data_IF_488701078032
#
_entry.id   IF_488701078032
#
_cell.length_a   1.000
_cell.length_b   1.000
_cell.length_c   1.000
_cell.angle_alpha   90.00
_cell.angle_beta   90.00
_cell.angle_gamma   90.00
#
_symmetry.space_group_name_H-M   'P 1'
#
loop_
_entity.id
_entity.type
_entity.pdbx_description
1 polymer ?
#
# COMPACT_ATOMS: atom_id res chain seq x y z
N UNK A 1 -29.30 -44.86 -7.73
CA UNK A 1 -27.87 -44.04 -7.47
C UNK A 1 -27.32 -43.04 -7.97
N UNK A 2 -28.02 -42.82 -9.22
CA UNK A 2 -27.30 -41.29 -10.06
C UNK A 2 -27.34 -39.85 -9.76
N UNK A 3 -28.85 -39.99 -8.93
CA UNK A 3 -29.24 -38.55 -7.99
C UNK A 3 -28.35 -37.95 -7.03
N UNK A 4 -27.38 -39.11 -6.31
CA UNK A 4 -26.85 -38.90 -5.54
C UNK A 4 -25.53 -38.40 -5.48
N UNK A 5 -24.85 -39.21 -6.69
CA UNK A 5 -23.48 -38.46 -7.23
C UNK A 5 -23.97 -37.20 -7.43
N UNK A 6 -24.94 -36.79 -8.63
CA UNK A 6 -25.54 -35.32 -8.78
C UNK A 6 -25.32 -34.27 -7.57
N UNK A 7 -26.12 -34.68 -6.57
CA UNK A 7 -26.11 -33.19 -5.17
C UNK A 7 -24.72 -33.94 -4.68
N UNK A 8 -23.93 -34.83 -4.34
CA UNK A 8 -22.71 -34.45 -4.12
C UNK A 8 -21.39 -33.77 -4.96
N UNK A 9 -21.82 -33.71 -5.99
CA UNK A 9 -20.91 -32.98 -6.91
C UNK A 9 -21.59 -31.34 -6.50
N UNK A 10 -22.37 -31.33 -6.80
CA UNK A 10 -23.17 -29.80 -6.36
C UNK A 10 -22.91 -28.99 -4.77
N UNK A 11 -22.69 -29.81 -4.18
CA UNK A 11 -22.61 -29.72 -2.53
C UNK A 11 -20.79 -29.46 -2.67
N UNK A 12 -19.50 -29.86 -3.68
CA UNK A 12 -18.37 -29.67 -3.93
C UNK A 12 -18.23 -28.49 -4.47
N UNK A 13 -18.80 -28.27 -5.62
CA UNK A 13 -19.16 -27.06 -6.08
C UNK A 13 -19.21 -26.11 -5.61
N UNK A 14 -20.42 -26.08 -4.60
CA UNK A 14 -20.29 -24.85 -3.96
C UNK A 14 -19.71 -24.04 -2.93
N UNK A 15 -18.59 -25.44 -2.21
CA UNK A 15 -18.14 -25.06 -1.09
C UNK A 15 -17.08 -24.29 -1.76
N UNK A 16 -16.36 -24.52 -3.05
CA UNK A 16 -15.38 -23.78 -3.60
C UNK A 16 -15.63 -21.83 -3.78
N UNK A 17 -16.97 -21.95 -3.53
CA UNK A 17 -17.30 -20.27 -3.78
C UNK A 17 -16.94 -19.56 -2.45
N UNK A 18 -17.31 -20.59 -1.40
CA UNK A 18 -17.08 -19.67 0.24
C UNK A 18 -15.71 -19.13 0.35
N UNK A 19 -15.20 -20.11 0.39
CA UNK A 19 -13.64 -19.57 0.79
C UNK A 19 -12.70 -18.42 0.18
N UNK A 20 -13.53 -17.28 -0.10
CA UNK A 20 -12.62 -15.84 -0.64
C UNK A 20 -11.94 -15.57 0.82
N UNK A 21 -10.83 -15.06 0.94
CA UNK A 21 -10.23 -14.79 1.97
C UNK A 21 -10.69 -13.84 2.32
N UNK A 22 -10.63 -13.89 3.36
CA UNK A 22 -11.34 -12.80 4.22
C UNK A 22 -10.46 -11.85 4.38
N UNK A 23 -10.68 -10.03 3.71
CA UNK A 23 -10.28 -9.04 3.70
C UNK A 23 -8.94 -9.00 4.68
N UNK A 24 -7.80 -9.13 4.75
CA UNK A 24 -6.90 -8.66 5.83
C UNK A 24 -6.56 -6.66 5.78
N UNK A 25 -7.40 -6.20 4.98
CA UNK A 25 -7.17 -5.26 4.80
C UNK A 25 -6.66 -4.21 5.90
N UNK A 26 -6.72 -4.37 7.11
CA UNK A 26 -6.63 -3.65 8.61
C UNK A 26 -5.37 -4.09 9.26
N UNK A 27 -4.55 -5.65 8.62
CA UNK A 27 -3.69 -5.80 9.56
C UNK A 27 -2.81 -5.13 8.60
N UNK A 28 -1.61 -3.96 9.93
CA UNK A 28 -0.78 -3.32 9.16
C UNK A 28 0.76 -4.56 9.57
N UNK A 29 1.65 -4.75 9.01
CA UNK A 29 2.59 -5.06 8.72
C UNK A 29 3.84 -4.45 9.73
N UNK A 30 4.28 -5.33 10.41
CA UNK A 30 5.29 -5.29 11.87
C UNK A 30 6.09 -4.20 11.48
N UNK A 31 7.15 -4.66 10.52
CA UNK A 31 7.99 -3.92 9.84
C UNK A 31 7.80 -2.99 8.47
N UNK A 32 7.95 -1.66 8.49
CA UNK A 32 7.30 -0.94 7.03
C UNK A 32 8.70 -1.80 5.78
N UNK A 33 8.37 -1.62 4.74
CA UNK A 33 8.94 -2.09 3.52
C UNK A 33 8.40 -1.10 2.49
N UNK A 34 9.27 -0.36 1.65
CA UNK A 34 9.08 0.36 0.76
C UNK A 34 10.07 0.22 -0.51
N UNK A 35 10.34 -0.11 -1.77
CA UNK A 35 11.08 0.01 -3.08
C UNK A 35 10.87 0.84 -3.81
N UNK A 36 11.65 1.70 -4.04
CA UNK A 36 11.72 2.51 -4.79
C UNK A 36 12.80 2.48 -6.17
N UNK A 37 12.15 2.69 -7.07
CA UNK A 37 12.84 2.25 -8.70
C UNK A 37 13.36 3.56 -9.95
N UNK A 38 14.52 3.90 -10.28
CA UNK A 38 14.35 4.86 -11.38
C UNK A 38 13.64 4.53 -12.32
N UNK A 39 13.10 3.50 -13.02
CA UNK A 39 12.46 3.49 -13.94
C UNK A 39 11.36 3.16 -13.64
N UNK A 40 10.21 3.16 -14.62
CA UNK A 40 9.01 2.64 -14.38
C UNK A 40 8.68 1.18 -14.38
N UNK A 41 7.61 0.16 -13.73
CA UNK A 41 7.62 -0.75 -13.91
C UNK A 41 8.48 -1.68 -13.67
N UNK A 42 8.73 -1.25 -12.28
CA UNK A 42 10.02 -2.15 -11.25
C UNK A 42 11.04 -2.17 -11.73
N UNK A 43 11.45 -1.17 -12.57
CA UNK A 43 12.95 -1.53 -13.14
C UNK A 43 14.11 -0.91 -13.03
N UNK A 44 15.14 -0.98 -13.35
CA UNK A 44 16.06 -0.26 -12.86
C UNK A 44 16.69 -0.09 -11.44
N UNK A 45 17.71 0.77 -11.20
CA UNK A 45 18.14 0.56 -9.83
C UNK A 45 17.24 1.21 -8.65
N UNK A 46 17.15 -0.16 -8.38
CA UNK A 46 16.63 -0.29 -6.47
C UNK A 46 16.96 0.29 -5.26
N UNK A 47 15.74 1.37 -4.60
CA UNK A 47 16.30 1.57 -2.70
C UNK A 47 16.17 1.30 -2.32
N UNK A 48 16.15 -0.04 -1.40
CA UNK A 48 15.11 -0.09 -0.18
C UNK A 48 14.90 0.30 0.68
N UNK A 49 13.80 0.67 1.44
CA UNK A 49 13.66 1.29 2.70
C UNK A 49 12.74 0.35 3.29
N UNK A 50 13.60 0.50 4.89
CA UNK A 50 13.14 -1.04 5.97
C UNK A 50 12.97 0.29 7.06
N UNK A 51 12.14 -0.01 7.76
CA UNK A 51 11.94 0.68 9.35
C UNK A 51 10.82 -0.40 10.17
N UNK A 52 11.18 -0.18 11.35
CA UNK A 52 10.01 -0.65 12.43
C UNK A 52 9.62 0.40 12.78
N UNK A 53 8.64 0.14 12.76
CA UNK A 53 7.40 1.76 12.84
C UNK A 53 6.48 1.78 14.53
N UNK A 54 7.50 1.71 14.80
CA UNK A 54 7.36 2.27 16.42
C UNK A 54 7.05 3.73 16.82
N UNK A 55 6.14 4.05 17.03
CA UNK A 55 5.76 5.45 17.70
C UNK A 55 6.41 6.78 17.50
N UNK A 56 6.74 6.79 16.05
CA UNK A 56 7.51 8.11 15.65
C UNK A 56 6.39 8.96 15.50
N UNK A 57 6.05 10.20 16.14
CA UNK A 57 5.55 11.23 15.79
C UNK A 57 5.62 11.82 14.67
N UNK A 58 7.20 11.75 14.40
CA UNK A 58 7.73 12.56 13.30
C UNK A 58 7.62 11.82 12.09
N UNK A 59 7.22 12.42 11.23
CA UNK A 59 7.02 12.25 9.53
C UNK A 59 8.75 11.28 9.32
N UNK A 60 8.77 9.97 8.86
CA UNK A 60 9.95 10.05 8.84
C UNK A 60 10.54 9.84 7.31
N UNK A 61 11.99 10.44 6.74
CA UNK A 61 12.30 11.24 5.82
C UNK A 61 13.26 10.65 5.38
N UNK A 62 13.61 10.06 3.76
CA UNK A 62 14.83 9.22 3.58
C UNK A 62 15.75 9.90 2.15
N UNK A 63 16.41 10.06 2.14
CA UNK A 63 17.38 10.31 0.95
C UNK A 63 17.96 9.57 -0.04
N UNK A 64 17.22 9.99 -1.63
CA UNK A 64 17.06 8.44 -2.56
C UNK A 64 18.01 8.81 -3.10
N UNK A 65 18.82 7.49 -3.37
CA UNK A 65 19.97 7.09 -4.36
C UNK A 65 19.56 7.68 -5.86
N UNK A 66 18.90 7.97 -6.51
CA UNK A 66 18.63 8.12 -7.59
C UNK A 66 17.71 9.90 -7.48
N UNK A 67 18.17 10.74 -8.39
CA UNK A 67 17.37 11.66 -8.84
C UNK A 67 16.12 11.65 -9.52
N UNK A 68 15.67 10.54 -9.64
CA UNK A 68 14.26 9.74 -10.15
C UNK A 68 13.83 8.66 -9.99
N UNK A 69 12.07 8.99 -9.86
CA UNK A 69 11.26 7.93 -9.30
C UNK A 69 10.69 7.48 -10.72
N UNK A 70 10.99 6.12 -10.66
CA UNK A 70 9.97 5.68 -12.21
C UNK A 70 8.37 4.81 -11.36
N UNK A 71 8.81 4.23 -10.58
CA UNK A 71 7.47 3.09 -10.04
C UNK A 71 8.19 3.34 -8.52
N UNK A 72 7.29 2.85 -7.36
CA UNK A 72 7.77 2.01 -6.13
C UNK A 72 6.24 1.06 -5.43
N UNK A 73 6.63 0.35 -4.56
CA UNK A 73 6.10 -0.29 -3.84
C UNK A 73 5.90 -0.09 -2.56
N UNK A 74 5.42 -0.70 -2.02
CA UNK A 74 4.85 -0.67 -0.36
C UNK A 74 4.34 -1.45 0.19
N UNK A 75 4.12 -2.16 0.95
CA UNK A 75 4.08 -3.18 2.07
C UNK A 75 2.49 -2.89 2.94
N UNK A 76 2.61 -1.26 3.37
CA UNK A 76 1.17 -1.09 4.38
C UNK A 76 0.38 0.04 3.42
N UNK A 77 -0.51 -0.38 2.96
CA UNK A 77 -1.81 0.20 2.08
C UNK A 77 -1.69 1.97 3.04
N UNK A 78 -1.69 1.71 3.77
CA UNK A 78 -2.53 2.59 4.81
C UNK A 78 -1.21 3.96 5.44
N UNK A 79 -0.65 4.44 4.00
CA UNK A 79 0.40 5.45 4.29
C UNK A 79 0.60 6.38 3.40
N UNK A 80 0.88 7.25 3.21
CA UNK A 80 1.14 8.88 2.73
C UNK A 80 2.45 8.85 1.95
N UNK A 81 2.86 9.17 0.62
CA UNK A 81 4.00 8.73 0.47
C UNK A 81 3.91 10.24 -0.14
N UNK A 82 5.51 11.05 0.05
CA UNK A 82 5.53 12.56 -0.21
C UNK A 82 6.94 12.46 -1.15
N UNK A 83 7.01 12.66 -1.83
CA UNK A 83 8.58 13.28 -2.82
C UNK A 83 8.91 14.33 -2.39
N UNK A 84 9.99 14.86 -2.50
CA UNK A 84 10.21 15.88 -2.33
C UNK A 84 11.97 16.69 -3.63
N UNK A 85 11.73 17.71 -3.91
CA UNK A 85 12.79 17.87 -5.18
C UNK A 85 13.96 18.23 -4.53
N UNK A 86 14.64 18.05 -3.19
CA UNK A 86 15.87 18.19 -2.66
C UNK A 86 15.79 17.28 -1.58
N UNK A 87 17.13 17.10 -1.20
CA UNK A 87 17.11 16.63 0.30
C UNK A 87 16.51 16.25 1.28
N UNK A 88 16.33 15.62 2.69
CA UNK A 88 15.81 15.98 3.93
C UNK A 88 15.22 16.17 4.15
N UNK A 89 13.88 16.52 2.83
CA UNK A 89 12.17 16.33 2.53
C UNK A 89 11.90 17.88 3.00
N UNK A 90 13.04 18.64 2.46
CA UNK A 90 12.83 20.19 2.05
C UNK A 90 12.05 20.56 1.07
N UNK A 91 11.52 21.97 1.36
CA UNK A 91 10.76 22.96 0.53
C UNK A 91 9.17 22.19 -0.13
N UNK A 92 9.06 22.52 -1.19
CA UNK A 92 7.67 21.90 -1.44
C UNK A 92 7.63 20.53 -2.09
N UNK A 93 6.52 19.48 -1.77
CA UNK A 93 6.24 18.13 -2.75
C UNK A 93 6.12 18.71 -3.82
N UNK A 94 7.18 17.72 -4.78
CA UNK A 94 7.39 17.14 -5.89
C UNK A 94 5.52 16.59 -6.31
N UNK A 95 5.45 15.40 -5.25
CA UNK A 95 4.07 14.69 -5.38
C UNK A 95 3.31 14.12 -4.07
N UNK A 96 2.51 14.08 -3.91
CA UNK A 96 2.01 13.30 -2.76
C UNK A 96 1.07 12.31 -3.11
N UNK A 97 0.92 10.93 -2.87
CA UNK A 97 0.23 9.74 -3.47
C UNK A 97 -0.51 9.78 -1.89
N UNK A 98 -1.84 9.65 -1.82
CA UNK A 98 -2.55 9.14 -0.96
C UNK A 98 -3.04 7.72 -1.09
N UNK A 99 -3.07 7.12 -0.23
CA UNK A 99 -3.75 5.59 -0.19
C UNK A 99 -2.57 4.74 -1.26
N UNK A 100 -1.57 4.26 -0.68
CA UNK A 100 -0.15 3.27 -1.60
C UNK A 100 -0.89 1.86 -1.35
N UNK A 101 -1.96 1.59 -1.04
CA UNK A 101 -3.10 0.29 -1.52
C UNK A 101 -2.51 -0.89 -2.82
N UNK A 102 -2.26 0.18 -3.98
CA UNK A 102 -1.83 -0.44 -4.96
C UNK A 102 -0.45 0.00 -5.62
N UNK A 103 0.53 -1.06 -6.12
CA UNK A 103 2.07 -0.51 -6.40
C UNK A 103 1.58 0.53 -7.72
N UNK A 104 2.92 1.74 -7.70
CA UNK A 104 2.67 3.04 -8.55
C UNK A 104 3.79 2.79 -9.74
N UNK A 105 3.20 1.85 -10.83
CA UNK A 105 4.09 1.53 -11.81
C UNK A 105 4.67 2.36 -12.92
N UNK A 106 3.73 3.69 -12.45
CA UNK A 106 4.37 5.02 -13.60
C UNK A 106 4.24 6.42 -12.88
N UNK A 107 5.52 5.98 -11.98
CA UNK A 107 5.09 7.70 -11.40
C UNK A 107 5.95 9.15 -12.19
N UNK A 108 7.18 8.58 -12.58
CA UNK A 108 7.97 9.42 -13.31
C UNK A 108 8.28 10.87 -12.96
N UNK A 109 8.66 10.70 -11.50
CA UNK A 109 8.83 12.00 -11.10
C UNK A 109 10.21 12.49 -10.16
N UNK A 110 10.98 13.58 -10.76
CA UNK A 110 12.24 14.00 -10.38
C UNK A 110 11.69 14.22 -8.30
N UNK A 111 12.88 13.61 -7.62
CA UNK A 111 12.46 13.60 -6.54
C UNK A 111 14.23 13.97 -5.91
N UNK A 112 14.59 13.94 -4.78
CA UNK A 112 15.93 13.69 -4.22
C UNK A 112 15.46 12.94 -2.50
N UNK A 113 14.65 12.96 -1.96
CA UNK A 113 14.14 12.36 -1.10
C UNK A 113 12.61 12.25 -0.76
N UNK A 114 12.16 10.89 0.49
CA UNK A 114 11.31 10.41 0.24
C UNK A 114 10.64 10.90 1.76
N UNK A 115 8.75 11.56 1.69
CA UNK A 115 8.72 11.42 3.43
C UNK A 115 7.18 10.15 3.31
N UNK A 116 7.34 9.34 4.29
CA UNK A 116 6.24 8.47 4.65
C UNK A 116 5.58 8.90 5.91
N UNK A 117 4.21 9.15 5.87
CA UNK A 117 3.31 9.04 6.93
C UNK A 117 1.96 8.08 7.21
N UNK A 118 1.99 7.82 7.98
CA UNK A 118 1.14 6.75 8.68
C UNK A 118 -0.79 7.64 8.24
N UNK A 119 -1.12 6.97 7.61
CA UNK A 119 -3.02 7.50 7.58
C UNK A 119 -4.00 6.26 8.48
N UNK A 120 -4.46 6.80 9.14
CA UNK A 120 -5.42 6.24 10.30
C UNK A 120 -6.24 6.04 8.93
N UNK A 121 -6.74 4.58 9.09
CA UNK A 121 -8.25 3.95 8.46
C UNK A 121 -9.13 4.82 8.88
N UNK A 122 -10.05 5.41 7.88
CA UNK A 122 -11.81 6.10 8.43
C UNK A 122 -12.76 5.04 8.38
N UNK A 123 -12.64 4.28 10.12
CA UNK A 123 -14.06 3.51 9.64
C UNK A 123 -15.13 4.36 9.67
N UNK A 124 -15.86 4.47 8.53
CA UNK A 124 -16.83 4.86 8.36
C UNK A 124 -18.14 4.04 9.43
N UNK A 125 -18.83 4.05 10.54
CA UNK A 125 -19.64 3.60 11.30
C UNK A 125 -20.85 3.95 10.38
N UNK A 126 -21.48 2.80 10.64
CA UNK A 126 -22.27 2.87 9.53
C UNK A 126 -23.04 3.05 10.56
N UNK A 127 -24.27 4.50 10.53
CA UNK A 127 -25.28 5.27 11.12
C UNK A 127 -26.41 4.28 10.76
N UNK A 128 -26.80 2.76 11.52
CA UNK A 128 -27.80 2.47 11.88
C UNK A 128 -28.97 3.80 11.86
N UNK A 129 -29.88 3.90 10.76
CA UNK A 129 -31.00 4.92 10.26
C UNK A 129 -32.30 3.80 11.08
N UNK A 130 -32.21 3.93 12.21
CA UNK A 130 -33.12 3.81 13.10
C UNK A 130 -33.29 5.10 13.75
N UNK A 131 -34.12 5.97 13.45
CA UNK A 131 -35.10 6.74 14.01
C UNK A 131 -35.84 7.47 13.26
N UNK A 132 -37.33 7.60 13.15
CA UNK A 132 -38.30 8.04 12.68
C UNK A 132 -39.00 6.67 11.70
#
# INVERSE_FOLDING_TARGET
MKLLFILIAFFYLTCAIIAAPSHSWNKRPQQFKMQVYSRPFRKGTVQNIRTYIEGSKKPLCWNLSSKRVGSYEVNDPLVKVTLYRFSDCQGAPSATFQNSARPRDHVLIKARSISITKVKPVILQKRSRKEL
#
